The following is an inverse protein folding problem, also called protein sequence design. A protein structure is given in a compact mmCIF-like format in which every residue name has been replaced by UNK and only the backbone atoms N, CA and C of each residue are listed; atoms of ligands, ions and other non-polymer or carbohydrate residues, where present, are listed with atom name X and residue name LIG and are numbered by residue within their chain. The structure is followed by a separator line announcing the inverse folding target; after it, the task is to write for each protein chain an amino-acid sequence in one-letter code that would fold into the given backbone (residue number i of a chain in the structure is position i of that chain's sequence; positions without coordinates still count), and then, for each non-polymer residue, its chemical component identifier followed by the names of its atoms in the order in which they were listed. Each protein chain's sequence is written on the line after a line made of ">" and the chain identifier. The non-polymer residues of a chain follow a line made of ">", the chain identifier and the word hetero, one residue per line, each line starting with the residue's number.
data_IF_179893739926
#
_entry.id   IF_179893739926
#
_cell.length_a   1.000
_cell.length_b   1.000
_cell.length_c   1.000
_cell.angle_alpha   90.00
_cell.angle_beta   90.00
_cell.angle_gamma   90.00
#
_symmetry.space_group_name_H-M   'P 1'
#
loop_
_entity.id
_entity.type
_entity.pdbx_description
1 polymer ?
#
# COMPACT_ATOMS: atom_id res chain seq x y z
N UNK A 1 17.38 14.21 -5.53
CA UNK A 1 17.85 13.40 -6.24
C UNK A 1 18.05 12.23 -5.58
N UNK A 2 17.04 11.45 -4.95
CA UNK A 2 16.97 10.23 -4.27
C UNK A 2 17.96 9.25 -5.11
N UNK A 3 19.03 8.94 -4.02
CA UNK A 3 20.30 7.59 -4.59
C UNK A 3 18.88 6.66 -5.19
N UNK A 4 19.41 6.70 -6.46
CA UNK A 4 18.96 5.00 -6.67
C UNK A 4 19.53 3.64 -6.11
N UNK A 5 19.15 3.49 -4.81
CA UNK A 5 20.06 2.16 -4.49
C UNK A 5 19.57 1.02 -5.72
N UNK A 6 20.68 0.65 -6.45
CA UNK A 6 21.10 -0.08 -7.47
C UNK A 6 20.30 -1.53 -7.05
N UNK A 7 19.41 -1.48 -7.57
CA UNK A 7 18.40 -2.70 -7.44
C UNK A 7 18.81 -4.11 -8.09
N UNK A 8 19.55 -5.29 -7.89
CA UNK A 8 19.96 -6.20 -8.16
C UNK A 8 19.28 -7.31 -7.95
N UNK A 9 19.17 -8.24 -9.34
CA UNK A 9 18.35 -8.95 -9.28
C UNK A 9 18.56 -10.16 -8.53
N UNK A 10 17.26 -10.80 -8.20
CA UNK A 10 16.85 -11.66 -7.27
C UNK A 10 15.64 -12.64 -8.41
N UNK A 11 15.93 -13.82 -7.76
CA UNK A 11 15.28 -15.07 -8.38
C UNK A 11 13.90 -15.15 -7.93
N UNK A 12 12.68 -14.07 -7.97
CA UNK A 12 11.79 -14.36 -7.44
C UNK A 12 10.57 -14.29 -8.32
N UNK A 13 9.53 -15.44 -8.00
CA UNK A 13 8.54 -15.63 -9.15
C UNK A 13 7.62 -14.59 -9.35
N UNK A 14 7.78 -14.26 -10.83
CA UNK A 14 6.59 -13.02 -11.23
C UNK A 14 5.44 -12.98 -10.63
N UNK A 15 4.09 -13.98 -10.30
CA UNK A 15 3.19 -13.97 -9.80
C UNK A 15 3.40 -13.46 -8.01
N UNK A 16 4.28 -13.90 -7.56
CA UNK A 16 4.79 -13.50 -6.03
C UNK A 16 5.05 -11.77 -6.00
N UNK A 17 5.50 -11.47 -6.67
CA UNK A 17 6.17 -9.78 -7.14
C UNK A 17 5.31 -9.14 -7.29
N UNK A 18 4.08 -9.79 -8.73
CA UNK A 18 2.69 -8.93 -8.68
C UNK A 18 1.64 -8.89 -7.57
N UNK A 19 1.72 -9.64 -7.03
CA UNK A 19 1.02 -10.11 -5.67
C UNK A 19 1.06 -9.19 -4.80
N UNK A 20 2.52 -9.21 -4.47
CA UNK A 20 3.16 -8.22 -3.28
C UNK A 20 2.34 -6.51 -3.80
N UNK A 21 3.15 -6.16 -4.85
CA UNK A 21 2.94 -5.30 -5.21
C UNK A 21 1.31 -4.43 -5.37
N UNK A 22 0.16 -5.50 -6.01
CA UNK A 22 -0.83 -5.42 -5.43
C UNK A 22 -1.35 -4.95 -4.73
N UNK A 23 -1.27 -5.71 -3.37
CA UNK A 23 -1.34 -5.96 -1.92
C UNK A 23 -1.04 -4.55 -1.29
N UNK A 24 0.18 -3.98 -1.93
CA UNK A 24 0.67 -3.28 -1.12
C UNK A 24 -0.03 -1.75 -1.46
N UNK A 25 -0.08 -1.91 -3.13
CA UNK A 25 -0.49 -0.48 -3.53
C UNK A 25 -2.11 -0.32 -2.95
N UNK A 26 -3.14 -1.45 -2.55
CA UNK A 26 -4.33 -1.27 -1.60
C UNK A 26 -4.03 -0.73 -0.64
N UNK A 27 -2.95 -1.45 0.37
CA UNK A 27 -3.04 -1.08 1.98
C UNK A 27 -2.34 0.66 1.98
N UNK A 28 -1.81 0.83 0.64
CA UNK A 28 -1.13 2.86 0.15
C UNK A 28 -1.94 3.76 0.23
N UNK A 29 -3.14 3.53 -0.61
CA UNK A 29 -4.39 4.23 -0.60
C UNK A 29 -5.47 4.24 0.48
N UNK A 30 -5.03 3.10 1.50
CA UNK A 30 -5.96 3.12 2.77
C UNK A 30 -4.73 4.05 3.79
N UNK A 31 -3.64 3.91 3.80
CA UNK A 31 -2.76 4.52 4.91
C UNK A 31 -2.88 6.10 4.30
N UNK A 32 -3.14 6.73 2.89
CA UNK A 32 -2.72 7.70 2.22
C UNK A 32 -4.28 8.44 2.96
N UNK A 33 -5.03 7.92 2.52
CA UNK A 33 -6.40 8.63 3.12
C UNK A 33 -6.66 9.03 4.55
N UNK A 34 -6.08 7.38 5.68
CA UNK A 34 -6.09 7.47 6.63
C UNK A 34 -5.23 8.66 7.21
N UNK A 35 -4.00 9.15 6.57
CA UNK A 35 -2.96 10.41 6.92
C UNK A 35 -3.62 11.27 7.51
N UNK A 36 -4.57 11.68 5.39
CA UNK A 36 -5.28 12.87 5.28
C UNK A 36 -6.85 13.08 6.73
N UNK A 37 -7.23 12.37 6.64
CA UNK A 37 -8.26 12.09 7.04
C UNK A 37 -7.85 12.54 8.73
N UNK A 38 -6.80 11.54 9.20
CA UNK A 38 -6.14 11.68 11.16
C UNK A 38 -5.59 12.63 11.14
N UNK A 39 -5.09 13.21 9.91
CA UNK A 39 -3.43 14.59 10.21
C UNK A 39 -2.67 13.73 10.52
N UNK A 40 -2.09 12.45 10.23
CA UNK A 40 -1.13 11.69 10.79
C UNK A 40 0.29 11.80 9.51
N UNK A 41 1.27 12.17 9.67
CA UNK A 41 2.57 12.43 9.58
C UNK A 41 3.28 11.28 9.65
N UNK A 42 2.81 10.03 10.51
CA UNK A 42 3.74 9.04 10.56
C UNK A 42 3.10 7.89 9.38
N UNK A 43 1.80 8.31 9.28
CA UNK A 43 1.19 7.24 8.03
C UNK A 43 1.65 7.66 6.99
N UNK A 44 1.76 8.94 6.29
CA UNK A 44 2.26 9.22 5.72
C UNK A 44 3.56 9.38 5.07
N UNK A 45 4.29 9.05 6.37
CA UNK A 45 5.81 8.53 5.90
C UNK A 45 5.57 7.11 5.41
N UNK A 46 5.49 6.18 6.13
CA UNK A 46 4.77 5.07 6.06
C UNK A 46 4.99 5.01 4.56
N UNK A 47 3.89 5.60 3.71
CA UNK A 47 3.48 5.71 2.30
C UNK A 47 4.49 6.17 1.45
N UNK A 48 5.14 6.65 1.66
CA UNK A 48 6.33 7.06 0.97
C UNK A 48 7.43 6.24 1.06
N UNK A 49 7.72 5.65 2.61
CA UNK A 49 8.51 4.17 2.49
C UNK A 49 7.87 2.91 1.67
N UNK A 50 6.73 2.42 1.55
CA UNK A 50 6.01 1.44 0.94
C UNK A 50 6.09 1.46 -0.87
N UNK A 51 5.51 3.15 -1.48
CA UNK A 51 6.26 3.51 -2.77
C UNK A 51 7.55 3.16 -3.00
N UNK A 52 8.67 3.29 -2.63
CA UNK A 52 9.79 3.26 -2.46
C UNK A 52 9.97 1.82 -2.77
N UNK A 53 9.10 0.75 -2.01
CA UNK A 53 9.40 -0.46 -1.75
C UNK A 53 8.96 -1.11 -3.42
N UNK A 54 7.47 -0.62 -3.41
CA UNK A 54 7.12 -1.22 -5.10
C UNK A 54 7.66 -0.53 -6.29
N UNK A 55 8.62 0.45 -6.17
CA UNK A 55 9.31 0.68 -7.16
C UNK A 55 10.34 -0.17 -6.81
N UNK A 56 10.92 -0.85 -5.86
CA UNK A 56 11.91 -1.84 -5.98
C UNK A 56 11.39 -3.18 -6.47
N UNK A 57 10.12 -3.27 -6.28
CA UNK A 57 9.27 -4.55 -6.36
C UNK A 57 9.12 -4.46 -8.55
N UNK A 58 9.07 -3.30 -9.13
CA UNK A 58 9.06 -3.04 -10.58
C UNK A 58 9.80 -3.19 -11.14
N UNK A 59 11.21 -2.84 -10.36
CA UNK A 59 12.76 -3.61 -10.61
C UNK A 59 13.00 -4.59 -10.87
N UNK A 60 12.36 -5.61 -9.66
CA UNK A 60 12.78 -7.23 -9.60
C UNK A 60 11.89 -7.37 -11.20
N UNK A 61 10.47 -7.25 -10.95
CA UNK A 61 9.60 -7.79 -12.06
C UNK A 61 10.02 -7.98 -13.46
N UNK A 62 10.76 -6.56 -13.95
CA UNK A 62 10.60 -6.27 -15.30
C UNK A 62 12.27 -6.90 -15.03
N UNK A 63 13.20 -7.22 -14.70
CA UNK A 63 14.55 -8.33 -14.68
C UNK A 63 13.95 -10.09 -14.75
N UNK A 64 13.29 -10.41 -13.79
CA UNK A 64 12.46 -11.60 -14.17
C UNK A 64 11.82 -11.92 -15.06
N UNK A 65 11.05 -10.84 -15.92
CA UNK A 65 10.28 -10.82 -17.09
C UNK A 65 11.26 -11.09 -18.38
N UNK A 66 12.29 -10.57 -17.90
CA UNK A 66 13.19 -10.24 -19.48
C UNK A 66 13.77 -11.46 -19.38
N UNK A 67 14.50 -11.84 -17.92
CA UNK A 67 14.94 -13.21 -18.25
C UNK A 67 14.16 -14.63 -18.18
N UNK A 68 12.93 -14.49 -18.32
CA UNK A 68 11.90 -15.67 -18.71
C UNK A 68 11.81 -15.53 -20.32
N UNK A 69 11.63 -14.27 -20.77
CA UNK A 69 11.48 -14.23 -22.10
C UNK A 69 12.48 -15.07 -23.14
N UNK A 70 12.10 -16.07 -24.23
CA UNK A 70 13.03 -16.69 -24.78
C UNK A 70 12.98 -16.42 -26.32
N UNK A 71 11.34 -15.77 -26.76
CA UNK A 71 10.89 -15.64 -27.79
C UNK A 71 10.54 -14.92 -27.62
N UNK A 72 9.51 -14.35 -29.14
CA UNK A 72 8.31 -13.59 -29.43
C UNK A 72 6.63 -13.67 -28.43
N UNK A 73 6.64 -15.49 -28.60
CA UNK A 73 5.82 -15.87 -27.67
C UNK A 73 5.42 -15.26 -26.11
N UNK A 74 6.65 -15.77 -25.74
CA UNK A 74 7.33 -15.56 -24.15
C UNK A 74 6.98 -13.79 -23.63
N UNK A 75 7.37 -13.26 -25.04
CA UNK A 75 7.33 -11.85 -24.57
C UNK A 75 6.24 -11.10 -24.83
N UNK A 76 5.07 -11.30 -25.65
CA UNK A 76 3.47 -11.34 -25.81
C UNK A 76 2.92 -11.50 -24.49
N UNK A 77 2.96 -12.73 -23.97
CA UNK A 77 3.01 -13.17 -23.07
C UNK A 77 2.82 -12.01 -21.44
N UNK A 78 4.25 -11.97 -21.87
CA UNK A 78 4.71 -10.99 -20.43
C UNK A 78 4.82 -9.74 -20.44
N UNK A 79 3.90 -9.26 -21.68
CA UNK A 79 3.62 -7.56 -21.76
C UNK A 79 2.20 -7.44 -20.73
N UNK A 80 1.34 -8.18 -20.91
CA UNK A 80 0.33 -7.82 -19.57
C UNK A 80 0.75 -7.83 -17.86
N UNK A 81 1.47 -8.87 -18.14
CA UNK A 81 2.08 -8.94 -16.90
C UNK A 81 3.00 -7.41 -15.97
N UNK A 82 3.43 -7.13 -17.26
CA UNK A 82 3.94 -5.59 -17.20
C UNK A 82 3.18 -4.00 -16.98
N UNK A 83 1.93 -4.30 -17.54
CA UNK A 83 1.33 -3.25 -17.96
C UNK A 83 0.55 -3.57 -17.02
N UNK A 84 -0.14 -4.60 -15.96
CA UNK A 84 -0.39 -4.84 -14.61
C UNK A 84 0.49 -3.90 -13.68
N UNK A 85 2.03 -4.85 -13.41
CA UNK A 85 2.87 -4.42 -12.70
C UNK A 85 3.06 -2.42 -12.24
N UNK A 86 2.93 -2.07 -13.86
CA UNK A 86 3.05 -0.54 -14.04
C UNK A 86 1.92 0.36 -13.27
N UNK A 87 0.63 -0.37 -13.60
CA UNK A 87 -1.14 0.36 -13.03
C UNK A 87 -0.84 -0.05 -11.19
N UNK A 88 -0.39 -0.77 -10.52
CA UNK A 88 -0.08 -1.10 -9.23
C UNK A 88 0.82 0.14 -8.91
N UNK A 89 2.31 0.53 -9.61
CA UNK A 89 3.23 1.14 -9.63
C UNK A 89 2.87 2.91 -9.37
N UNK A 90 1.97 3.09 -10.56
CA UNK A 90 1.29 4.70 -10.38
C UNK A 90 -0.30 4.45 -9.54
N UNK A 91 -0.71 3.46 -8.47
CA UNK A 91 -1.53 3.89 -7.98
C UNK A 91 -0.68 4.17 -6.56
N UNK A 92 0.22 3.35 -6.57
CA UNK A 92 1.35 3.87 -5.21
C UNK A 92 1.82 5.41 -5.62
N UNK A 93 2.67 5.70 -6.41
CA UNK A 93 2.82 6.70 -7.00
C UNK A 93 1.49 8.27 -5.93
N UNK A 94 0.35 7.54 -6.98
CA UNK A 94 -0.71 8.91 -6.49
C UNK A 94 -1.20 8.41 -5.03
N UNK A 95 -1.03 7.65 -4.03
CA UNK A 95 -1.28 7.26 -2.68
C UNK A 95 0.19 8.10 -2.71
N UNK A 96 1.25 8.68 -2.75
CA UNK A 96 2.45 9.30 -2.19
C UNK A 96 2.32 10.53 -2.37
N UNK A 97 1.73 10.46 -3.69
CA UNK A 97 1.11 12.05 -4.02
C UNK A 97 0.14 12.51 -2.84
N UNK A 98 -0.91 11.32 -2.60
CA UNK A 98 -1.90 12.24 -1.17
C UNK A 98 -1.30 12.60 -0.03
N UNK A 99 -0.21 11.21 0.28
CA UNK A 99 0.80 11.59 1.58
C UNK A 99 1.33 12.54 1.33
N UNK A 100 2.29 13.46 0.60
CA UNK A 100 2.91 14.58 0.24
C UNK A 100 2.33 15.63 0.86
N UNK A 101 0.60 16.01 0.41
CA UNK A 101 0.05 17.13 1.17
C UNK A 101 0.21 17.45 2.65
N UNK A 102 0.18 15.77 2.95
CA UNK A 102 0.22 15.96 4.82
C UNK A 102 1.21 16.19 5.33
N UNK A 103 2.45 15.83 4.62
CA UNK A 103 3.72 16.27 5.10
C UNK A 103 4.27 17.35 4.82
N UNK A 104 3.63 18.35 3.84
CA UNK A 104 3.84 19.46 3.58
C UNK A 104 2.79 20.68 4.74
N UNK A 105 2.46 19.77 5.53
CA UNK A 105 1.19 20.36 6.49
C UNK A 105 -0.08 21.32 5.25
N UNK A 106 0.22 21.04 4.17
CA UNK A 106 -1.36 21.72 3.34
C UNK A 106 -2.34 21.84 3.95
N UNK A 107 -2.58 20.07 4.90
CA UNK A 107 -4.14 19.87 4.67
C UNK A 107 -5.02 19.13 3.94
N UNK A 108 -5.95 19.01 4.20
CA UNK A 108 -7.27 18.87 3.49
C UNK A 108 -8.37 19.48 3.69
N UNK A 109 -9.39 20.31 2.58
CA UNK A 109 -10.59 20.88 2.79
C UNK A 109 -11.34 20.48 3.42
N UNK A 110 -12.19 21.31 4.19
CA UNK A 110 -13.31 20.23 5.61
C UNK A 110 -14.43 19.50 4.38
N UNK A 111 -14.63 19.64 3.53
CA UNK A 111 -14.98 19.70 2.23
C UNK A 111 -14.85 18.28 1.98
N UNK A 112 -13.58 17.56 1.79
CA UNK A 112 -13.11 16.82 1.54
C UNK A 112 -13.33 15.76 2.98
N UNK A 113 -13.36 15.81 4.01
CA UNK A 113 -13.52 14.95 5.28
C UNK A 113 -15.39 14.49 4.88
N UNK A 114 -15.93 15.56 4.44
CA UNK A 114 -17.71 15.24 4.38
C UNK A 114 -17.72 14.27 3.14
N UNK A 115 -16.77 14.61 2.05
CA UNK A 115 -17.12 13.20 1.22
C UNK A 115 -16.69 12.17 1.53
N UNK A 116 -15.60 11.70 2.02
CA UNK A 116 -15.59 10.71 3.41
C UNK A 116 -16.76 9.66 3.84
N UNK A 117 -17.64 10.43 4.69
CA UNK A 117 -18.46 10.17 5.16
C UNK A 117 -19.33 9.83 4.49
N UNK A 118 -19.56 9.66 2.92
CA UNK A 118 -20.34 9.62 2.18
C UNK A 118 -19.96 8.34 1.26
N UNK A 119 -18.82 7.85 1.63
CA UNK A 119 -18.06 6.97 0.49
C UNK A 119 -19.22 5.48 1.04
N UNK A 120 -18.81 4.08 0.27
CA UNK A 120 -19.26 2.82 0.95
C UNK A 120 -18.18 2.31 1.67
N UNK A 121 -17.02 2.38 1.36
CA UNK A 121 -15.95 2.23 2.54
C UNK A 121 -15.49 3.30 3.41
N UNK A 122 -16.20 2.76 4.84
CA UNK A 122 -15.22 3.74 5.85
C UNK A 122 -13.93 3.69 6.51
N UNK A 123 -12.96 4.67 6.48
CA UNK A 123 -11.83 4.42 7.53
C UNK A 123 -12.21 5.26 8.55
N UNK A 124 -11.90 3.92 9.56
CA UNK A 124 -11.73 4.63 11.16
C UNK A 124 -10.70 4.20 12.38
N UNK A 125 -10.50 5.05 13.21
CA UNK A 125 -9.59 4.83 14.38
C UNK A 125 -10.75 4.26 15.04
N UNK A 126 -10.19 3.14 16.06
CA UNK A 126 -10.81 2.07 17.14
C UNK A 126 -9.95 2.19 18.21
N UNK A 127 -10.23 2.69 19.67
CA UNK A 127 -9.14 2.77 20.41
C UNK A 127 -9.80 1.42 21.58
N UNK A 128 -8.97 0.45 21.19
CA UNK A 128 -9.08 -0.83 22.54
C UNK A 128 -8.70 -0.66 23.68
N UNK A 129 -9.32 -1.03 24.59
CA UNK A 129 -9.59 -1.21 26.04
C UNK A 129 -9.66 -1.56 26.84
N UNK A 130 -8.80 -1.68 27.93
CA UNK A 130 -8.06 -3.45 29.03
C UNK A 130 -8.81 -4.21 28.71
N UNK A 131 -10.51 -3.78 29.24
CA UNK A 131 -11.78 -4.78 28.81
C UNK A 131 -12.04 -5.53 27.90
N UNK A 132 -11.28 -5.19 26.63
CA UNK A 132 -12.11 -5.34 25.67
C UNK A 132 -11.93 -6.89 25.22
N UNK A 133 -12.73 -7.50 24.29
CA UNK A 133 -12.92 -8.97 23.82
C UNK A 133 -11.03 -9.00 22.90
N UNK A 134 -10.54 -8.19 22.55
CA UNK A 134 -9.29 -7.63 21.32
C UNK A 134 -8.07 -7.96 22.32
N UNK A 135 -8.09 -7.74 23.69
CA UNK A 135 -7.04 -8.08 24.56
C UNK A 135 -6.44 -8.98 24.01
N UNK A 136 -5.55 -9.82 23.88
CA UNK A 136 -4.77 -10.60 24.04
C UNK A 136 -4.83 -11.65 23.16
N UNK A 137 -5.46 -11.23 21.87
CA UNK A 137 -5.37 -11.50 20.80
C UNK A 137 -5.01 -11.35 19.40
N UNK A 138 -4.52 -12.16 18.26
CA UNK A 138 -3.55 -11.82 17.21
C UNK A 138 -4.98 -11.53 15.85
N UNK A 139 -4.23 -10.63 14.88
CA UNK A 139 -5.32 -9.93 14.26
C UNK A 139 -6.25 -11.65 13.39
N UNK A 140 -5.23 -12.53 13.32
CA UNK A 140 -6.06 -13.78 12.97
C UNK A 140 -6.69 -14.50 13.51
N UNK A 141 -6.44 -14.29 14.60
CA UNK A 141 -7.63 -15.21 15.62
C UNK A 141 -8.99 -14.40 15.23
N UNK A 142 -8.94 -13.76 15.52
CA UNK A 142 -10.26 -12.67 15.38
C UNK A 142 -10.89 -12.30 14.20
N UNK A 143 -10.00 -13.00 13.09
CA UNK A 143 -10.82 -13.31 11.74
C UNK A 143 -11.86 -11.89 11.04
N UNK A 144 -11.80 -11.14 11.18
CA UNK A 144 -12.44 -9.13 11.90
C UNK A 144 -13.02 -9.18 9.90
N UNK A 145 -12.17 -9.52 8.94
CA UNK A 145 -12.33 -9.24 7.46
C UNK A 145 -13.50 -10.26 6.75
N UNK A 146 -13.22 -11.37 7.57
CA UNK A 146 -14.34 -12.43 6.31
C UNK A 146 -15.66 -12.88 8.00
N UNK A 147 -15.38 -12.34 9.10
CA UNK A 147 -16.78 -12.33 9.85
C UNK A 147 -17.80 -10.68 9.96
N UNK A 148 -16.92 -10.07 9.57
CA UNK A 148 -17.67 -8.65 9.51
C UNK A 148 -17.07 -7.48 9.04
N UNK A 149 -16.57 -7.66 7.64
CA UNK A 149 -15.77 -7.05 6.85
C UNK A 149 -14.94 -6.03 7.45
N UNK A 150 -14.33 -6.31 8.18
CA UNK A 150 -13.27 -5.22 8.77
C UNK A 150 -12.12 -5.07 8.63
N UNK A 151 -11.22 -4.73 7.78
CA UNK A 151 -9.98 -5.18 7.51
C UNK A 151 -8.91 -3.68 8.91
N UNK A 152 -8.06 -4.69 9.47
CA UNK A 152 -6.91 -3.96 9.95
C UNK A 152 -5.95 -3.79 9.18
N UNK A 153 -5.81 -2.40 8.89
CA UNK A 153 -4.34 -1.87 8.50
C UNK A 153 -3.68 -1.26 9.06
N UNK A 154 -3.40 -1.21 9.82
CA UNK A 154 -2.46 -0.01 10.85
C UNK A 154 -2.65 -0.78 12.24
N UNK A 155 -1.83 -0.45 13.28
CA UNK A 155 -2.18 -0.88 14.77
C UNK A 155 -1.54 0.16 15.46
N UNK A 156 -1.41 1.12 15.88
CA UNK A 156 -0.39 2.21 16.77
C UNK A 156 -0.22 1.65 18.17
N UNK A 157 0.63 1.21 18.89
CA UNK A 157 0.65 1.03 20.13
C UNK A 157 1.86 1.34 20.56
N UNK A 158 1.11 2.69 21.96
CA UNK A 158 1.82 3.58 22.34
C UNK A 158 2.91 4.78 21.70
N UNK A 159 3.66 5.66 22.00
CA UNK A 159 4.40 6.21 21.61
C UNK A 159 5.93 5.42 21.40
N UNK A 160 6.25 5.08 20.38
CA UNK A 160 7.48 5.50 19.65
C UNK A 160 7.26 6.13 18.16
#
# INVERSE_FOLDING_TARGET
>A
MTEFERVKYKPISVRELLTEMKDISELMIDLAYSSALFHSKELAEEVLELESYVDKLVYLLNMNAMLAARDAEDAEALVSVAVVANAADKISDAAADMAAIVLKDIGVHPLIRQAFEKVEEHLTRVKVKSNSFFVDKTVGELKLAPTIGVDVIAIRRGKK
#
